data_IF_899150637491
#
_entry.id   IF_899150637491
#
_cell.length_a   1.000
_cell.length_b   1.000
_cell.length_c   1.000
_cell.angle_alpha   90.00
_cell.angle_beta   90.00
_cell.angle_gamma   90.00
#
_symmetry.space_group_name_H-M   'P 1'
#
loop_
_entity.id
_entity.type
_entity.pdbx_description
1 polymer ?
#
# COMPACT_ATOMS: atom_id res chain seq x y z
N UNK A 1 -127.86 23.28 36.46
CA UNK A 1 -126.65 24.28 36.34
C UNK A 1 -125.70 23.63 35.85
N UNK A 2 -124.92 22.76 37.26
CA UNK A 2 -123.42 22.83 37.35
C UNK A 2 -122.98 21.75 36.61
N UNK A 3 -123.72 20.97 36.24
CA UNK A 3 -123.08 19.45 35.47
C UNK A 3 -122.94 19.92 33.91
N UNK A 4 -123.41 20.76 33.21
CA UNK A 4 -123.00 21.84 32.00
C UNK A 4 -121.89 22.84 32.11
N UNK A 5 -121.97 22.81 32.93
CA UNK A 5 -120.29 23.81 33.05
C UNK A 5 -119.24 22.72 33.24
N UNK A 6 -119.40 21.68 33.95
CA UNK A 6 -118.16 20.71 34.14
C UNK A 6 -118.31 20.25 32.80
N UNK A 7 -119.28 19.87 31.83
CA UNK A 7 -119.04 18.79 30.71
C UNK A 7 -118.81 19.72 29.54
N UNK A 8 -118.41 21.36 29.67
CA UNK A 8 -118.33 21.74 28.55
C UNK A 8 -117.05 22.50 29.02
N UNK A 9 -116.74 22.67 30.66
CA UNK A 9 -114.82 22.46 30.37
C UNK A 9 -114.22 21.60 30.21
N UNK A 10 -114.92 20.41 30.37
CA UNK A 10 -114.14 18.98 29.64
C UNK A 10 -114.00 19.30 28.40
N UNK A 11 -114.62 19.26 27.61
CA UNK A 11 -114.60 19.86 26.35
C UNK A 11 -113.48 20.33 25.74
N UNK A 12 -113.81 21.77 26.45
CA UNK A 12 -112.64 23.07 26.20
C UNK A 12 -111.08 22.18 26.35
N UNK A 13 -110.94 21.68 27.36
CA UNK A 13 -109.51 20.62 28.06
C UNK A 13 -109.33 19.84 27.21
N UNK A 14 -109.89 19.21 26.97
CA UNK A 14 -110.35 18.16 25.96
C UNK A 14 -109.27 18.45 24.42
N UNK A 15 -109.89 19.62 23.97
CA UNK A 15 -109.57 20.66 22.41
C UNK A 15 -108.15 21.00 22.91
N UNK A 16 -107.97 21.74 24.13
CA UNK A 16 -106.91 22.45 24.49
C UNK A 16 -105.41 21.26 24.48
N UNK A 17 -106.13 20.13 25.22
CA UNK A 17 -104.84 19.19 25.21
C UNK A 17 -104.40 18.53 23.91
N UNK A 18 -105.37 18.09 23.10
CA UNK A 18 -105.37 17.45 21.77
C UNK A 18 -104.45 18.79 20.89
N UNK A 19 -104.93 19.69 20.69
CA UNK A 19 -104.24 21.09 20.36
C UNK A 19 -102.68 21.68 20.23
N UNK A 20 -102.28 21.09 21.71
CA UNK A 20 -100.88 21.09 22.53
C UNK A 20 -100.11 19.84 22.08
N UNK A 21 -101.38 18.54 21.90
CA UNK A 21 -100.29 17.41 21.30
C UNK A 21 -99.77 17.25 20.17
N UNK A 22 -100.59 17.96 19.60
CA UNK A 22 -100.41 18.40 17.75
C UNK A 22 -99.71 19.37 17.44
N UNK A 23 -99.45 20.46 18.43
CA UNK A 23 -98.17 21.22 18.14
C UNK A 23 -97.23 20.88 18.52
N UNK A 24 -96.94 20.46 19.94
CA UNK A 24 -95.78 19.14 20.14
C UNK A 24 -95.14 18.12 19.21
N UNK A 25 -96.05 17.62 18.51
CA UNK A 25 -95.73 16.81 17.50
C UNK A 25 -95.25 17.20 16.30
N UNK A 26 -95.65 18.51 15.77
CA UNK A 26 -95.20 19.53 15.09
C UNK A 26 -93.97 20.21 15.04
N UNK A 27 -93.86 20.64 16.50
CA UNK A 27 -92.20 21.27 16.57
C UNK A 27 -91.74 20.05 16.93
N UNK A 28 -91.16 19.13 17.27
CA UNK A 28 -90.44 17.58 17.04
C UNK A 28 -90.13 17.28 15.89
N UNK A 29 -91.13 17.52 14.83
CA UNK A 29 -91.20 16.96 13.16
C UNK A 29 -90.08 18.29 12.63
N UNK A 30 -90.60 19.40 12.95
CA UNK A 30 -89.60 20.62 12.45
C UNK A 30 -88.55 20.63 13.46
N UNK A 31 -88.32 20.54 14.40
CA UNK A 31 -87.05 20.42 15.06
C UNK A 31 -85.99 18.66 14.51
N UNK A 32 -86.55 17.59 14.30
CA UNK A 32 -86.09 16.43 13.97
C UNK A 32 -85.10 17.04 12.06
N UNK A 33 -86.58 17.73 11.42
CA UNK A 33 -85.87 18.20 9.72
C UNK A 33 -85.03 19.31 9.95
N UNK A 34 -84.68 20.15 11.28
CA UNK A 34 -83.42 21.25 11.06
C UNK A 34 -82.13 20.07 11.59
N UNK A 35 -82.84 19.38 12.26
CA UNK A 35 -81.37 18.31 12.55
C UNK A 35 -80.58 17.79 11.45
N UNK A 36 -81.90 17.18 10.62
CA UNK A 36 -81.33 16.72 9.32
C UNK A 36 -80.88 17.62 8.08
N UNK A 37 -81.01 18.91 8.43
CA UNK A 37 -80.92 20.03 7.33
C UNK A 37 -79.42 20.43 7.79
N UNK A 38 -79.35 20.83 9.42
CA UNK A 38 -77.90 20.76 9.91
C UNK A 38 -76.82 19.68 9.44
N UNK A 39 -77.09 18.55 10.09
CA UNK A 39 -76.04 17.92 9.54
C UNK A 39 -76.11 17.26 7.85
N UNK A 40 -77.09 17.66 6.88
CA UNK A 40 -76.74 17.95 5.90
C UNK A 40 -75.84 18.71 5.42
N UNK A 41 -75.45 19.86 5.78
CA UNK A 41 -75.07 21.35 5.78
C UNK A 41 -73.12 20.72 6.37
N UNK A 42 -73.21 20.32 7.24
CA UNK A 42 -72.22 19.41 7.73
C UNK A 42 -71.58 18.54 6.82
N UNK A 43 -72.13 17.69 6.84
CA UNK A 43 -71.02 16.87 6.08
C UNK A 43 -71.23 17.61 4.08
N UNK A 44 -72.19 18.43 3.72
CA UNK A 44 -71.34 19.04 2.30
C UNK A 44 -70.05 19.77 2.75
N UNK A 45 -69.99 20.33 3.97
CA UNK A 45 -69.03 21.49 4.43
C UNK A 45 -67.75 20.40 4.37
N UNK A 46 -67.86 19.53 5.30
CA UNK A 46 -66.43 18.40 5.65
C UNK A 46 -66.00 17.36 4.53
N UNK A 47 -67.22 17.20 4.14
CA UNK A 47 -66.69 15.66 2.81
C UNK A 47 -65.43 16.47 1.85
N UNK A 48 -65.93 17.68 1.12
CA UNK A 48 -64.89 18.68 -0.05
C UNK A 48 -63.17 18.38 0.58
N UNK A 49 -63.65 19.13 2.12
CA UNK A 49 -62.35 20.00 2.46
C UNK A 49 -61.43 17.81 3.10
N UNK A 50 -62.69 16.66 3.44
CA UNK A 50 -61.64 15.97 3.77
C UNK A 50 -61.11 15.44 2.08
N UNK A 51 -61.77 15.67 1.39
CA UNK A 51 -61.22 14.76 -0.33
C UNK A 51 -59.87 15.87 -0.52
N UNK A 52 -60.14 17.31 -0.31
CA UNK A 52 -58.70 18.03 -0.35
C UNK A 52 -57.83 17.62 0.24
N UNK A 53 -57.63 17.21 1.53
CA UNK A 53 -56.78 16.83 2.29
C UNK A 53 -56.26 15.19 1.94
N UNK A 54 -57.40 14.57 1.73
CA UNK A 54 -56.77 13.21 0.80
C UNK A 54 -56.62 13.09 -0.45
N UNK A 55 -56.25 14.35 -1.16
CA UNK A 55 -55.62 14.63 -2.53
C UNK A 55 -54.29 14.83 -2.19
N UNK A 56 -53.95 16.05 -1.28
CA UNK A 56 -52.89 16.91 -0.89
C UNK A 56 -52.03 15.73 -0.44
N UNK A 57 -52.68 14.46 0.67
CA UNK A 57 -51.67 13.70 0.97
C UNK A 57 -50.92 12.90 -0.10
N UNK A 58 -51.80 12.53 -1.26
CA UNK A 58 -51.53 11.45 -1.89
C UNK A 58 -51.00 12.03 -2.63
N UNK A 59 -50.46 13.26 -2.67
CA UNK A 59 -49.69 14.14 -3.92
C UNK A 59 -48.17 14.16 -3.00
N UNK A 60 -47.84 14.10 -1.89
CA UNK A 60 -47.39 14.37 -0.80
C UNK A 60 -46.88 13.02 -0.82
N UNK A 61 -47.45 11.62 -0.69
CA UNK A 61 -47.00 10.65 -0.77
C UNK A 61 -46.41 10.19 -2.27
N UNK A 62 -46.59 10.68 -3.39
CA UNK A 62 -46.34 10.41 -4.42
C UNK A 62 -44.93 11.08 -4.57
N UNK A 63 -44.65 12.30 -4.23
CA UNK A 63 -43.50 13.21 -3.99
C UNK A 63 -42.41 12.31 -3.48
N UNK A 64 -42.63 11.92 -2.46
CA UNK A 64 -41.88 10.91 -1.85
C UNK A 64 -41.60 9.98 -1.80
N UNK A 65 -42.47 9.42 -2.49
CA UNK A 65 -42.10 7.82 -2.98
C UNK A 65 -40.74 8.24 -4.52
N UNK A 66 -41.12 8.97 -5.42
CA UNK A 66 -40.55 9.75 -6.35
C UNK A 66 -39.32 10.07 -5.56
N UNK A 67 -38.79 11.12 -4.63
CA UNK A 67 -37.44 10.71 -4.36
C UNK A 67 -37.00 9.98 -3.58
N UNK A 68 -37.77 8.99 -2.87
CA UNK A 68 -36.94 7.76 -2.62
C UNK A 68 -36.47 6.36 -3.76
N UNK A 69 -37.20 6.77 -4.97
CA UNK A 69 -36.87 5.86 -6.15
C UNK A 69 -35.64 6.18 -6.60
N UNK A 70 -35.62 8.25 -6.62
CA UNK A 70 -33.92 8.96 -6.89
C UNK A 70 -33.23 8.41 -6.27
N UNK A 71 -33.68 8.37 -4.81
CA UNK A 71 -32.43 8.09 -3.91
C UNK A 71 -32.06 6.74 -4.34
N UNK A 72 -32.72 6.01 -4.26
CA UNK A 72 -32.53 4.36 -4.67
C UNK A 72 -31.38 4.64 -6.07
N UNK A 73 -31.92 4.89 -6.89
CA UNK A 73 -31.17 4.82 -8.64
C UNK A 73 -29.53 5.44 -8.38
N UNK A 74 -29.78 6.05 -7.49
CA UNK A 74 -28.26 7.37 -7.05
C UNK A 74 -27.76 6.60 -6.06
N UNK A 75 -27.77 5.75 -5.35
CA UNK A 75 -27.40 4.62 -4.30
C UNK A 75 -26.67 3.74 -4.99
N UNK A 76 -27.40 3.27 -6.00
CA UNK A 76 -26.86 1.89 -6.88
C UNK A 76 -25.61 2.18 -7.90
N UNK A 77 -25.82 3.74 -8.39
CA UNK A 77 -24.90 4.30 -9.48
C UNK A 77 -23.64 4.46 -8.69
N UNK A 78 -23.96 5.07 -7.80
CA UNK A 78 -22.61 5.49 -6.60
C UNK A 78 -22.22 3.97 -6.23
N UNK A 79 -22.64 3.20 -5.79
CA UNK A 79 -22.19 1.85 -5.28
C UNK A 79 -21.59 0.93 -7.07
N UNK A 80 -22.35 1.37 -8.00
CA UNK A 80 -21.78 0.49 -9.36
C UNK A 80 -20.65 1.24 -9.68
N UNK A 81 -20.38 2.64 -9.30
CA UNK A 81 -19.27 3.29 -9.86
C UNK A 81 -17.87 2.75 -8.22
N UNK A 82 -18.29 2.42 -7.16
CA UNK A 82 -17.34 1.96 -6.23
C UNK A 82 -17.07 0.55 -6.37
N UNK A 83 -17.84 -0.41 -7.01
CA UNK A 83 -17.58 -1.38 -7.63
C UNK A 83 -16.81 -1.84 -8.63
N UNK A 84 -16.42 -0.37 -9.80
CA UNK A 84 -15.62 -0.41 -10.84
C UNK A 84 -14.34 -0.22 -10.34
N UNK A 85 -14.31 0.83 -9.38
CA UNK A 85 -12.85 1.38 -9.11
C UNK A 85 -12.24 0.08 -8.08
N UNK A 86 -12.60 -0.61 -7.26
CA UNK A 86 -12.41 -1.24 -6.41
C UNK A 86 -11.42 -2.29 -7.41
N UNK A 87 -11.97 -2.95 -8.25
CA UNK A 87 -10.90 -3.71 -9.15
C UNK A 87 -9.21 -3.16 -9.71
N UNK A 88 -9.55 -1.70 -9.59
CA UNK A 88 -8.50 -1.05 -10.53
C UNK A 88 -7.86 -1.01 -9.44
N UNK A 89 -8.33 -0.38 -7.85
CA UNK A 89 -7.29 0.24 -6.93
C UNK A 89 -6.50 -1.24 -6.33
N UNK A 90 -7.04 -2.71 -6.54
CA UNK A 90 -6.57 -4.01 -6.51
C UNK A 90 -5.27 -4.37 -7.26
N UNK A 91 -5.52 -4.10 -8.68
CA UNK A 91 -4.59 -3.85 -9.58
C UNK A 91 -3.70 -2.76 -9.68
N UNK A 92 -3.94 -1.82 -9.19
CA UNK A 92 -2.81 -0.93 -9.01
C UNK A 92 -1.91 -1.46 -7.26
N UNK A 93 -2.40 -1.81 -6.20
CA UNK A 93 -1.94 -2.76 -5.19
C UNK A 93 -0.85 -3.60 -5.85
N UNK A 94 -1.62 -4.66 -6.55
CA UNK A 94 -0.51 -5.91 -7.23
C UNK A 94 0.67 -5.49 -8.06
N UNK A 95 0.68 -4.19 -9.22
CA UNK A 95 1.85 -3.58 -9.39
C UNK A 95 2.48 -2.91 -8.59
N UNK A 96 2.46 -2.39 -7.31
CA UNK A 96 3.20 -1.95 -6.59
C UNK A 96 4.10 -2.50 -5.67
N UNK A 97 3.45 -3.75 -5.19
CA UNK A 97 3.89 -4.74 -5.02
C UNK A 97 4.64 -5.65 -5.75
N UNK A 98 4.67 -5.76 -7.27
CA UNK A 98 5.65 -6.20 -7.80
C UNK A 98 6.88 -5.33 -8.16
N UNK A 99 6.68 -3.98 -8.21
CA UNK A 99 7.69 -2.80 -8.40
C UNK A 99 9.07 -3.17 -6.54
N UNK A 100 8.13 -3.22 -5.86
CA UNK A 100 8.62 -3.41 -4.21
C UNK A 100 9.60 -5.06 -4.12
N UNK A 101 9.04 -6.07 -5.37
CA UNK A 101 9.28 -7.31 -4.96
C UNK A 101 10.69 -7.13 -6.33
N UNK A 102 10.58 -6.14 -7.42
CA UNK A 102 11.80 -5.95 -8.39
C UNK A 102 12.74 -5.78 -7.57
N UNK A 103 12.54 -4.12 -7.15
CA UNK A 103 13.43 -3.09 -5.89
C UNK A 103 14.26 -4.09 -4.90
N UNK A 104 13.61 -5.29 -4.05
CA UNK A 104 13.71 -6.23 -3.12
C UNK A 104 14.86 -7.52 -4.02
N UNK A 105 14.57 -7.55 -5.32
CA UNK A 105 15.71 -8.75 -6.19
C UNK A 105 17.11 -7.72 -6.25
N UNK A 106 16.63 -6.81 -6.83
CA UNK A 106 18.02 -5.58 -7.07
C UNK A 106 18.79 -5.14 -5.69
N UNK A 107 17.90 -4.76 -4.96
CA UNK A 107 19.30 -4.55 -3.34
C UNK A 107 19.47 -5.69 -2.95
N UNK A 108 19.48 -7.15 -3.10
CA UNK A 108 20.06 -8.31 -3.06
C UNK A 108 21.05 -8.41 -4.23
N UNK A 109 20.84 -8.22 -4.89
CA UNK A 109 21.83 -8.22 -6.14
C UNK A 109 22.86 -7.83 -5.86
N UNK A 110 22.57 -5.99 -5.86
CA UNK A 110 23.74 -5.26 -5.39
C UNK A 110 24.15 -5.67 -3.80
N UNK A 111 23.88 -6.12 -2.81
CA UNK A 111 24.41 -6.79 -2.00
C UNK A 111 25.17 -7.73 -2.00
N UNK A 112 25.16 -8.70 -3.54
CA UNK A 112 25.71 -9.90 -3.31
C UNK A 112 27.02 -9.71 -4.20
N UNK A 113 27.17 -8.01 -4.87
CA UNK A 113 28.13 -7.53 -5.86
C UNK A 113 28.86 -7.04 -4.46
N UNK A 114 28.17 -6.02 -3.65
CA UNK A 114 29.51 -5.54 -2.42
C UNK A 114 29.80 -6.53 -1.74
N UNK A 115 29.22 -7.60 -1.46
CA UNK A 115 30.04 -9.01 -0.55
C UNK A 115 31.76 -9.16 -1.87
N UNK A 116 31.16 -9.28 -3.06
CA UNK A 116 31.95 -9.77 -3.80
C UNK A 116 33.23 -8.73 -3.87
N UNK A 117 33.30 -7.33 -4.06
CA UNK A 117 33.84 -6.84 -3.89
C UNK A 117 34.78 -6.05 -2.61
N UNK A 118 34.21 -6.62 -1.49
CA UNK A 118 34.87 -6.50 -0.44
C UNK A 118 35.52 -7.75 -0.46
N UNK A 119 35.58 -8.73 -0.90
CA UNK A 119 36.25 -10.04 -0.45
C UNK A 119 37.40 -9.64 -1.61
N UNK A 120 37.41 -9.29 -2.91
CA UNK A 120 38.55 -8.68 -3.90
C UNK A 120 39.18 -7.89 -3.30
N UNK A 121 38.91 -7.09 -2.50
CA UNK A 121 39.67 -6.18 -1.45
C UNK A 121 40.57 -6.54 -0.64
N UNK A 122 39.98 -7.57 0.42
CA UNK A 122 40.18 -8.31 1.18
C UNK A 122 42.00 -9.06 0.56
N UNK A 123 41.38 -9.97 -0.50
CA UNK A 123 43.06 -10.61 -1.19
C UNK A 123 43.63 -9.36 -1.74
N UNK A 124 43.22 -8.41 -2.44
CA UNK A 124 44.63 -7.45 -2.41
C UNK A 124 45.10 -6.96 -1.29
N UNK A 125 44.55 -6.83 -0.33
CA UNK A 125 44.86 -6.58 1.13
C UNK A 125 46.44 -7.67 1.56
N UNK A 126 45.57 -8.92 1.12
CA UNK A 126 46.36 -9.99 1.84
C UNK A 126 48.01 -9.86 0.64
N UNK A 127 47.90 -9.82 -0.89
CA UNK A 127 48.97 -9.92 -1.74
C UNK A 127 49.76 -8.69 -1.77
N UNK A 128 49.02 -7.35 -0.94
CA UNK A 128 49.95 -6.37 -0.55
C UNK A 128 50.74 -6.50 0.86
N UNK A 129 50.29 -7.41 1.60
CA UNK A 129 50.89 -8.15 2.95
C UNK A 129 51.77 -8.86 2.56
N UNK A 130 51.53 -9.99 1.54
CA UNK A 130 52.78 -10.80 1.07
C UNK A 130 53.94 -10.11 0.45
N UNK A 131 53.44 -8.86 -0.60
CA UNK A 131 54.56 -8.49 -1.30
C UNK A 131 55.63 -7.85 -0.25
N UNK A 132 54.59 -6.63 0.57
CA UNK A 132 55.80 -5.81 2.18
C UNK A 132 56.74 -7.41 2.88
N UNK A 133 56.00 -8.57 3.09
CA UNK A 133 57.31 -9.36 3.75
C UNK A 133 57.78 -9.98 2.98
N UNK A 134 58.10 -9.88 1.60
CA UNK A 134 58.98 -10.58 0.22
C UNK A 134 59.88 -9.22 0.44
N UNK A 135 59.89 -8.36 0.44
CA UNK A 135 60.25 -7.30 0.20
C UNK A 135 61.18 -7.00 1.88
N UNK A 136 60.35 -6.88 2.81
CA UNK A 136 61.47 -7.36 4.43
C UNK A 136 62.22 -8.43 4.53
N UNK A 137 62.20 -10.08 3.54
CA UNK A 137 62.87 -10.27 3.82
C UNK A 137 64.60 -10.49 2.52
N UNK A 138 63.69 -9.74 1.31
CA UNK A 138 65.07 -9.70 0.17
C UNK A 138 66.07 -8.37 1.17
N UNK A 139 65.48 -7.27 2.02
CA UNK A 139 66.33 -6.77 2.75
C UNK A 139 67.26 -7.38 3.66
N UNK A 140 66.68 -7.85 4.52
CA UNK A 140 67.32 -8.92 5.57
C UNK A 140 68.35 -9.75 4.57
N UNK A 141 68.24 -10.58 3.66
CA UNK A 141 69.07 -11.38 2.80
C UNK A 141 70.23 -10.20 2.44
N UNK A 142 69.84 -9.09 1.90
CA UNK A 142 71.08 -8.03 1.29
C UNK A 142 71.85 -7.81 2.38
N UNK A 143 71.11 -7.58 3.76
CA UNK A 143 71.85 -7.21 5.18
C UNK A 143 72.81 -8.00 5.57
N UNK A 144 72.50 -9.42 5.58
CA UNK A 144 73.22 -10.32 5.15
C UNK A 144 74.79 -10.44 4.76
N UNK A 145 73.99 -10.16 3.34
CA UNK A 145 75.26 -10.38 2.15
C UNK A 145 76.27 -9.50 2.30
N UNK A 146 75.64 -7.72 2.60
CA UNK A 146 76.83 -7.00 2.88
C UNK A 146 77.46 -7.19 3.84
N UNK A 147 77.13 -7.97 5.10
CA UNK A 147 78.03 -8.48 6.37
C UNK A 147 79.32 -9.38 5.96
N UNK A 148 78.13 -10.62 5.49
CA UNK A 148 79.20 -11.42 4.98
C UNK A 148 80.41 -10.85 4.12
N UNK A 149 80.05 -9.61 3.40
CA UNK A 149 81.12 -9.21 2.64
C UNK A 149 81.89 -8.59 3.13
N UNK A 150 81.52 -7.83 4.30
CA UNK A 150 82.43 -6.63 5.13
C UNK A 150 83.72 -7.48 5.95
N UNK A 151 82.78 -9.68 6.42
CA UNK A 151 83.59 -10.06 7.03
C UNK A 151 84.83 -10.94 6.11
N UNK A 152 84.20 -10.96 5.31
CA UNK A 152 85.41 -11.87 4.29
C UNK A 152 86.60 -10.31 3.80
N UNK A 153 86.21 -9.50 3.62
CA UNK A 153 87.11 -8.13 3.31
C UNK A 153 87.55 -8.04 4.18
N UNK A 154 86.91 -7.65 5.76
CA UNK A 154 88.27 -7.83 6.88
C UNK A 154 89.23 -9.27 6.91
N UNK A 155 88.79 -10.18 6.46
CA UNK A 155 89.95 -11.16 6.85
C UNK A 155 90.87 -10.99 5.77
N UNK A 156 90.63 -10.82 4.58
CA UNK A 156 91.46 -10.60 3.59
C UNK A 156 93.17 -9.52 3.73
N UNK A 157 91.83 -8.08 4.80
CA UNK A 157 93.44 -7.57 5.12
C UNK A 157 94.22 -8.17 6.47
N UNK A 158 93.34 -8.77 7.08
CA UNK A 158 94.01 -9.17 8.39
C UNK A 158 95.16 -10.08 7.56
N UNK A 159 95.24 -10.75 6.89
CA UNK A 159 96.06 -11.33 6.80
C UNK A 159 97.61 -11.50 6.25
N UNK A 160 98.62 -11.79 6.68
CA UNK A 160 99.81 -10.80 6.97
C UNK A 160 100.14 -10.56 5.06
N UNK A 161 100.57 -10.35 4.37
CA UNK A 161 101.28 -10.34 3.01
C UNK A 161 102.42 -10.99 3.24
N UNK A 162 102.35 -12.23 3.23
CA UNK A 162 103.69 -12.95 2.70
C UNK A 162 103.97 -12.91 1.09
N UNK A 163 105.12 -11.50 0.80
CA UNK A 163 105.58 -11.27 -0.65
C UNK A 163 106.72 -12.62 -1.04
N UNK A 164 106.46 -13.74 -0.83
CA UNK A 164 107.53 -14.10 -1.11
C UNK A 164 106.86 -15.61 -2.36
N UNK A 165 105.49 -15.59 -3.12
CA UNK A 165 105.35 -16.56 -4.05
C UNK A 165 104.76 -16.23 -4.96
N UNK A 166 105.76 -16.05 -6.28
CA UNK A 166 105.08 -16.23 -7.67
C UNK A 166 104.12 -16.12 -8.18
N UNK A 167 104.04 -15.22 -9.07
CA UNK A 167 103.38 -14.68 -10.48
C UNK A 167 102.85 -15.67 -11.14
N UNK A 168 101.99 -16.52 -11.20
CA UNK A 168 102.22 -17.54 -13.02
C UNK A 168 101.36 -16.83 -13.53
N UNK A 169 101.85 -16.29 -14.87
CA UNK A 169 101.58 -15.53 -16.23
C UNK A 169 100.46 -16.67 -17.22
N UNK A 170 99.91 -17.29 -16.30
CA UNK A 170 98.70 -18.31 -17.35
C UNK A 170 97.33 -17.88 -17.03
N UNK A 171 96.63 -16.78 -16.15
CA UNK A 171 95.29 -16.45 -16.57
C UNK A 171 94.73 -15.42 -18.04
N UNK A 172 95.82 -15.61 -18.75
CA UNK A 172 95.61 -14.47 -20.06
C UNK A 172 94.34 -15.12 -20.93
N UNK A 173 94.77 -17.03 -21.02
CA UNK A 173 94.18 -17.25 -22.03
C UNK A 173 92.74 -18.15 -21.73
N UNK A 174 92.15 -18.06 -20.53
CA UNK A 174 90.54 -18.31 -20.88
C UNK A 174 89.98 -16.88 -20.35
N UNK A 175 89.70 -16.18 -21.08
CA UNK A 175 88.37 -14.80 -21.28
C UNK A 175 87.72 -15.75 -22.42
N UNK A 176 87.08 -16.84 -22.07
CA UNK A 176 85.40 -17.42 -23.10
C UNK A 176 84.78 -16.09 -22.71
N UNK A 177 83.74 -15.54 -23.08
CA UNK A 177 82.60 -14.59 -22.70
C UNK A 177 81.58 -15.78 -22.44
N UNK A 178 81.67 -16.59 -21.01
CA UNK A 178 80.13 -16.52 -20.85
C UNK A 178 78.90 -15.41 -21.09
N UNK A 179 78.52 -15.10 -22.00
CA UNK A 179 77.63 -14.42 -22.22
C UNK A 179 76.44 -15.06 -20.99
N UNK A 180 75.91 -14.17 -19.88
CA UNK A 180 75.12 -14.88 -18.41
C UNK A 180 73.58 -14.87 -19.70
N UNK A 181 73.67 -15.67 -19.78
CA UNK A 181 71.95 -16.24 -20.64
C UNK A 181 71.03 -15.51 -19.44
N UNK A 182 70.85 -14.09 -20.19
CA UNK A 182 69.68 -13.50 -19.35
C UNK A 182 68.76 -14.79 -19.98
N UNK A 183 67.91 -15.26 -18.87
CA UNK A 183 66.56 -15.96 -19.23
C UNK A 183 65.86 -14.84 -19.63
N UNK A 184 65.36 -14.68 -20.54
CA UNK A 184 64.08 -13.86 -20.88
C UNK A 184 63.21 -13.58 -19.32
N UNK A 185 62.80 -12.60 -19.04
CA UNK A 185 62.44 -12.06 -18.35
C UNK A 185 60.95 -12.92 -18.67
N UNK A 186 60.18 -13.46 -18.10
CA UNK A 186 58.77 -14.40 -18.87
C UNK A 186 58.19 -12.71 -19.19
N UNK A 187 57.86 -12.24 -20.90
CA UNK A 187 56.99 -11.60 -21.12
C UNK A 187 55.93 -11.91 -20.64
N UNK A 188 55.27 -10.86 -19.19
CA UNK A 188 53.65 -10.96 -18.76
C UNK A 188 53.22 -10.85 -20.39
N UNK A 189 53.26 -11.99 -20.72
CA UNK A 189 52.10 -12.30 -21.93
C UNK A 189 50.44 -11.91 -21.27
N UNK A 190 50.06 -11.04 -21.95
CA UNK A 190 48.76 -10.68 -21.05
C UNK A 190 48.14 -12.19 -21.87
N UNK A 191 48.15 -13.53 -20.89
CA UNK A 191 47.26 -14.32 -20.73
C UNK A 191 46.57 -14.27 -19.50
N UNK A 192 45.28 -14.27 -20.08
CA UNK A 192 44.21 -14.17 -18.51
C UNK A 192 43.03 -13.63 -18.52
N UNK A 193 42.80 -12.68 -19.66
CA UNK A 193 41.72 -11.99 -19.61
C UNK A 193 40.93 -13.36 -20.41
N UNK A 194 39.86 -14.12 -19.90
CA UNK A 194 39.01 -15.28 -20.39
C UNK A 194 38.69 -14.78 -22.06
N UNK A 195 38.52 -14.91 -23.10
CA UNK A 195 37.89 -15.06 -24.42
C UNK A 195 36.35 -14.28 -23.55
N UNK A 196 35.94 -15.10 -22.75
CA UNK A 196 34.73 -14.70 -21.99
C UNK A 196 34.69 -13.13 -21.29
N UNK A 197 35.49 -12.74 -20.75
CA UNK A 197 35.92 -11.28 -20.11
C UNK A 197 35.94 -10.29 -20.90
N UNK A 198 36.92 -10.87 -22.12
CA UNK A 198 37.22 -9.85 -23.33
C UNK A 198 35.32 -9.39 -23.85
N UNK A 199 34.86 -10.47 -24.47
CA UNK A 199 33.88 -10.08 -24.66
C UNK A 199 32.62 -9.23 -23.66
N UNK A 200 32.52 -9.46 -22.41
CA UNK A 200 31.89 -8.52 -21.63
C UNK A 200 32.59 -6.92 -21.36
N UNK A 201 33.81 -6.91 -21.89
CA UNK A 201 34.34 -5.54 -21.97
C UNK A 201 33.97 -4.90 -23.08
N UNK A 202 33.82 -5.85 -24.28
CA UNK A 202 33.50 -5.08 -25.30
C UNK A 202 31.99 -5.09 -25.46
N UNK A 203 31.58 -5.42 -25.13
CA UNK A 203 29.49 -5.54 -25.07
C UNK A 203 29.43 -3.97 -23.99
N UNK A 204 30.46 -4.02 -22.88
CA UNK A 204 30.10 -2.99 -21.98
C UNK A 204 30.86 -1.68 -22.62
N UNK A 205 31.70 -1.46 -23.36
CA UNK A 205 31.96 -0.67 -24.39
C UNK A 205 30.93 -0.42 -25.26
N UNK A 206 30.19 -1.53 -26.14
CA UNK A 206 29.05 -1.35 -27.40
C UNK A 206 27.99 -0.94 -26.47
N UNK A 207 27.99 -0.85 -25.20
CA UNK A 207 26.35 -0.35 -24.75
C UNK A 207 26.53 1.09 -24.13
N UNK A 208 27.82 1.31 -23.84
CA UNK A 208 28.43 3.06 -23.32
C UNK A 208 28.37 3.98 -24.49
N UNK A 209 28.80 3.11 -25.75
CA UNK A 209 28.57 3.87 -27.03
C UNK A 209 27.26 4.38 -27.71
N UNK A 210 26.47 3.30 -27.16
CA UNK A 210 25.30 3.14 -27.93
C UNK A 210 24.20 4.13 -26.96
N UNK A 211 24.70 4.31 -25.73
CA UNK A 211 24.38 5.06 -24.31
C UNK A 211 24.29 6.36 -25.09
N UNK A 212 25.88 6.74 -25.41
CA UNK A 212 26.29 8.16 -25.86
C UNK A 212 25.83 8.35 -27.45
N UNK A 213 25.19 7.87 -28.19
CA UNK A 213 24.61 8.05 -29.41
C UNK A 213 22.97 8.02 -29.71
N UNK A 214 22.60 7.99 -28.56
CA UNK A 214 21.17 8.12 -27.67
C UNK A 214 21.06 9.47 -27.92
N UNK A 215 20.33 10.43 -28.65
CA UNK A 215 20.48 11.89 -27.85
C UNK A 215 18.80 11.90 -27.13
N UNK A 216 19.72 12.19 -25.69
CA UNK A 216 18.52 12.69 -24.68
C UNK A 216 17.34 13.41 -25.36
N UNK A 217 16.32 12.57 -25.93
CA UNK A 217 15.41 13.94 -26.13
C UNK A 217 14.24 13.83 -25.08
N UNK A 218 15.03 14.74 -24.23
CA UNK A 218 14.22 15.28 -23.12
C UNK A 218 13.42 16.14 -23.23
N UNK A 219 11.98 15.91 -23.28
CA UNK A 219 11.04 17.17 -23.82
C UNK A 219 11.20 18.09 -22.83
N UNK A 220 11.28 19.39 -23.67
CA UNK A 220 11.58 20.65 -22.96
C UNK A 220 10.25 20.87 -21.86
N UNK A 221 10.46 20.81 -20.98
CA UNK A 221 9.40 21.57 -19.86
C UNK A 221 8.08 22.05 -20.66
N UNK A 222 7.26 22.27 -21.14
CA UNK A 222 6.36 22.91 -21.87
C UNK A 222 5.97 23.62 -20.25
N UNK A 223 6.27 25.16 -20.70
CA UNK A 223 5.88 26.27 -20.54
C UNK A 223 4.20 26.30 -19.92
N UNK A 224 3.32 25.68 -19.25
CA UNK A 224 1.96 26.31 -19.20
C UNK A 224 1.71 27.65 -18.39
N UNK A 225 1.74 28.55 -19.64
CA UNK A 225 1.35 29.73 -19.78
C UNK A 225 -0.09 29.82 -20.01
N UNK A 226 -1.55 29.88 -19.14
CA UNK A 226 -2.06 30.05 -19.16
C UNK A 226 -3.97 29.24 -18.25
N UNK A 227 -3.43 28.57 -17.36
CA UNK A 227 -4.38 27.97 -16.62
C UNK A 227 -4.59 29.27 -15.64
N UNK A 228 -5.80 29.28 -15.39
CA UNK A 228 -6.36 30.32 -13.94
C UNK A 228 -6.03 29.94 -13.03
N UNK A 229 -5.51 30.33 -11.87
CA UNK A 229 -5.36 30.19 -10.75
C UNK A 229 -6.74 30.17 -9.85
N UNK A 230 -6.84 28.57 -9.59
CA UNK A 230 -8.10 28.53 -8.53
C UNK A 230 -8.33 29.49 -7.42
N UNK A 231 -9.07 30.07 -6.85
CA UNK A 231 -9.28 31.10 -5.96
C UNK A 231 -8.92 30.00 -4.66
N UNK A 232 -8.36 31.25 -3.61
CA UNK A 232 -8.43 30.41 -2.07
C UNK A 232 -9.23 29.73 -1.64
N UNK A 233 -9.74 28.96 -1.13
CA UNK A 233 -10.45 28.40 -0.36
C UNK A 233 -10.93 29.21 0.49
N UNK A 234 -12.14 29.69 1.19
CA UNK A 234 -12.49 30.95 2.06
C UNK A 234 -11.61 30.37 3.37
N UNK A 235 -11.41 31.06 4.18
CA UNK A 235 -11.07 31.18 5.65
C UNK A 235 -12.08 30.59 6.43
N UNK A 236 -12.08 29.61 6.62
CA UNK A 236 -13.01 29.85 7.57
C UNK A 236 -12.74 29.89 9.11
N UNK A 237 -13.03 30.82 9.63
CA UNK A 237 -13.13 31.52 11.11
C UNK A 237 -13.98 30.54 11.70
N UNK A 238 -12.57 29.28 12.97
CA UNK A 238 -13.65 28.41 13.79
C UNK A 238 -13.59 29.63 14.87
N UNK A 239 -14.72 29.76 15.09
CA UNK A 239 -15.31 30.59 16.52
C UNK A 239 -14.49 30.11 18.05
N UNK A 240 -13.87 30.61 18.29
CA UNK A 240 -13.84 30.55 19.73
C UNK A 240 -14.46 29.87 20.51
N UNK A 241 -14.16 28.68 20.48
CA UNK A 241 -14.74 28.17 21.97
C UNK A 241 -14.27 28.47 23.30
N UNK A 242 -14.85 28.90 24.30
CA UNK A 242 -14.17 29.04 25.31
C UNK A 242 -13.89 27.86 26.69
N UNK A 243 -12.79 27.37 26.52
CA UNK A 243 -11.84 26.77 27.39
C UNK A 243 -12.31 26.11 28.92
N UNK A 244 -13.50 27.08 28.90
CA UNK A 244 -14.11 26.54 30.57
C UNK A 244 -15.33 25.90 30.71
N UNK A 245 -15.31 24.79 30.22
CA UNK A 245 -16.28 23.49 30.47
C UNK A 245 -15.92 22.03 30.39
N UNK A 246 -15.02 22.12 31.12
CA UNK A 246 -14.16 20.30 31.33
C UNK A 246 -14.39 20.46 32.98
N UNK A 247 -15.35 20.11 33.72
CA UNK A 247 -15.60 19.36 34.84
C UNK A 247 -15.23 18.11 34.64
N UNK A 248 -14.17 18.11 35.46
CA UNK A 248 -13.49 16.70 36.20
C UNK A 248 -14.36 15.30 36.00
N UNK A 249 -14.27 14.25 35.33
CA UNK A 249 -14.77 12.99 35.70
C UNK A 249 -13.86 12.59 36.85
N UNK A 250 -14.28 12.05 38.26
CA UNK A 250 -13.66 11.48 38.69
C UNK A 250 -13.24 9.80 38.29
N UNK A 251 -11.79 9.72 37.97
CA UNK A 251 -11.55 8.37 37.31
C UNK A 251 -11.97 7.58 38.73
N UNK A 252 -12.62 6.41 37.97
CA UNK A 252 -13.09 5.37 39.25
C UNK A 252 -11.98 4.27 38.92
N UNK A 253 -11.58 3.75 40.30
CA UNK A 253 -10.16 3.03 40.45
C UNK A 253 -10.86 1.76 40.03
N UNK A 254 -10.19 1.21 39.00
CA UNK A 254 -10.39 -0.05 38.95
C UNK A 254 -9.78 -1.20 39.37
N UNK A 255 -9.90 -2.21 40.07
CA UNK A 255 -9.01 -2.95 41.10
C UNK A 255 -8.70 -3.82 40.32
N UNK A 256 -6.93 -3.85 40.57
CA UNK A 256 -6.38 -5.06 39.79
C UNK A 256 -6.33 -6.22 40.43
N UNK A 257 -6.89 -6.96 39.80
CA UNK A 257 -7.24 -8.76 39.95
C UNK A 257 -7.38 -9.15 38.34
N UNK A 258 -6.49 -9.17 38.33
CA UNK A 258 -7.01 -10.54 36.61
C UNK A 258 -5.38 -11.08 36.54
N UNK A 259 -5.48 -12.08 37.13
CA UNK A 259 -4.87 -12.98 36.72
C UNK A 259 -4.33 -13.63 34.89
N UNK A 260 -3.57 -13.85 34.04
CA UNK A 260 -3.32 -13.62 33.01
C UNK A 260 -3.76 -15.28 32.74
N UNK A 261 -5.25 -15.45 31.44
CA UNK A 261 -5.67 -16.66 31.49
C UNK A 261 -4.13 -17.47 30.95
N UNK A 262 -4.05 -18.83 31.66
CA UNK A 262 -2.74 -19.89 31.36
C UNK A 262 -2.99 -20.46 29.81
N UNK A 263 -1.74 -20.36 28.55
CA UNK A 263 -1.90 -20.48 27.13
C UNK A 263 -2.65 -22.25 27.29
N UNK A 264 -3.51 -22.65 27.17
CA UNK A 264 -3.67 -23.79 26.71
C UNK A 264 -3.27 -24.55 25.01
N UNK A 265 -2.32 -25.05 25.87
CA UNK A 265 -1.40 -25.91 24.02
C UNK A 265 -2.89 -26.68 23.48
N UNK A 266 -2.70 -26.59 21.87
CA UNK A 266 -3.48 -27.30 21.39
C UNK A 266 -3.48 -28.89 20.90
N UNK A 267 -4.59 -28.99 20.84
CA UNK A 267 -4.54 -30.94 20.97
C UNK A 267 -3.80 -31.05 19.55
N UNK A 268 -3.43 -32.15 19.33
CA UNK A 268 -2.78 -32.97 18.07
C UNK A 268 -4.25 -33.53 17.31
N UNK A 269 -4.79 -33.04 16.14
CA UNK A 269 -5.51 -33.52 15.19
C UNK A 269 -5.02 -34.71 14.83
N UNK A 270 -5.84 -35.55 15.32
CA UNK A 270 -5.84 -37.04 14.11
C UNK A 270 -5.52 -37.28 13.24
N UNK A 271 -5.45 -38.22 11.99
CA UNK A 271 -4.77 -37.70 10.69
C UNK A 271 -6.19 -38.56 9.94
N UNK A 272 -6.82 -37.90 9.04
CA UNK A 272 -7.53 -38.06 8.19
C UNK A 272 -7.65 -39.25 7.88
N UNK A 273 -8.63 -40.14 7.38
CA UNK A 273 -8.46 -41.09 6.22
C UNK A 273 -8.15 -41.18 4.88
N UNK A 274 -7.34 -41.85 4.45
CA UNK A 274 -7.30 -42.03 3.09
C UNK A 274 -8.63 -42.17 1.83
N UNK A 275 -7.91 -41.10 1.20
CA UNK A 275 -9.35 -41.73 -0.12
C UNK A 275 -8.45 -42.32 -1.56
N UNK A 276 -9.31 -43.14 -1.92
CA UNK A 276 -8.18 -44.18 -3.10
C UNK A 276 -8.15 -43.59 -4.35
N UNK A 277 -7.24 -43.87 -4.82
CA UNK A 277 -6.81 -42.77 -6.42
C UNK A 277 -7.50 -43.50 -7.50
N UNK A 278 -8.27 -42.21 -8.07
CA UNK A 278 -8.68 -42.25 -9.45
C UNK A 278 -8.30 -42.48 -10.43
N UNK A 279 -7.96 -43.66 -10.83
CA UNK A 279 -7.33 -44.33 -12.20
C UNK A 279 -7.75 -43.72 -13.72
N UNK A 280 -6.47 -43.54 -14.72
CA UNK A 280 -6.33 -42.60 -15.56
C UNK A 280 -7.83 -42.94 -16.95
N UNK A 281 -7.78 -41.82 -17.08
CA UNK A 281 -9.30 -42.17 -17.76
C UNK A 281 -8.25 -41.32 -19.67
N UNK A 282 -8.37 -42.33 -20.33
CA UNK A 282 -8.77 -42.62 -21.93
C UNK A 282 -8.11 -41.36 -22.91
N UNK A 283 -7.29 -41.03 -23.25
CA UNK A 283 -6.90 -40.98 -24.59
C UNK A 283 -8.08 -40.75 -25.95
N UNK A 284 -8.46 -39.49 -26.20
CA UNK A 284 -9.29 -39.80 -27.70
C UNK A 284 -8.27 -38.47 -28.14
N UNK A 285 -7.80 -37.84 -29.24
CA UNK A 285 -8.07 -38.39 -30.19
C UNK A 285 -8.51 -36.67 -30.90
N UNK A 286 -7.44 -35.92 -31.76
CA UNK A 286 -7.89 -34.99 -32.49
C UNK A 286 -7.99 -35.53 -33.70
N UNK A 287 -9.14 -34.95 -34.47
CA UNK A 287 -8.22 -34.63 -36.05
C UNK A 287 -8.47 -33.28 -36.45
N UNK A 288 -7.49 -33.40 -37.07
CA UNK A 288 -7.45 -31.75 -37.76
C UNK A 288 -8.68 -31.89 -38.97
N UNK A 289 -9.19 -30.41 -38.83
CA UNK A 289 -9.51 -29.78 -40.67
C UNK A 289 -9.26 -28.20 -40.35
#
# INVERSE_FOLDING_TARGET
MGYAVIAFAGVIVGLLAGWLIASLRANQQLAAERRKCALAEEKNFRIPILEQALTQKTAEHNQLNEFSITLRSRLTEATAKLQDVQPRLTEMAAKVGEKDWQLLQQSIQLEQSNRRCIELYRKLDEHQRAALDNLNRLDQAQRRACRDLQAAFAEVIDRPITLDEAMPSELAAQVEPAVPQSQPIPALSPEGLSDHEQNLIDEELAALDKAAEEPASTPAPETIEGMPVPPPPPTVEIPDIPRSSFAAIPIREIPADTTPPQAVAPEPTKPADTLPPVGPAATAANPAA
#
